data_IF_582597550895
#
_entry.id   IF_582597550895
#
_cell.length_a   1.000
_cell.length_b   1.000
_cell.length_c   1.000
_cell.angle_alpha   90.00
_cell.angle_beta   90.00
_cell.angle_gamma   90.00
#
_symmetry.space_group_name_H-M   'P 1'
#
loop_
_entity.id
_entity.type
_entity.pdbx_description
1 polymer ?
#
# COMPACT_ATOMS: atom_id res chain seq x y z
N UNK A 1 3.93 1.17 26.34
CA UNK A 1 4.48 0.84 24.99
C UNK A 1 3.95 2.08 24.40
N UNK A 2 4.28 3.32 24.09
CA UNK A 2 3.44 4.67 23.97
C UNK A 2 3.08 4.13 22.25
N UNK A 3 1.39 4.59 22.30
CA UNK A 3 0.44 4.16 21.07
C UNK A 3 1.29 4.70 19.90
N UNK A 4 2.22 6.04 20.00
CA UNK A 4 3.16 6.70 19.22
C UNK A 4 3.92 6.06 18.27
N UNK A 5 4.31 4.93 19.33
CA UNK A 5 6.07 3.89 19.32
C UNK A 5 4.88 3.13 18.15
N UNK A 6 3.69 2.32 18.85
CA UNK A 6 2.79 1.33 18.01
C UNK A 6 2.47 1.55 16.33
N UNK A 7 2.18 2.61 16.34
CA UNK A 7 1.97 3.43 14.89
C UNK A 7 3.06 3.43 13.84
N UNK A 8 4.11 4.10 14.47
CA UNK A 8 5.29 3.96 14.14
C UNK A 8 6.05 2.54 13.12
N UNK A 9 5.58 1.96 14.19
CA UNK A 9 6.62 0.79 13.97
C UNK A 9 5.47 -0.08 12.81
N UNK A 10 4.40 -0.29 13.66
CA UNK A 10 3.38 -0.87 12.07
C UNK A 10 3.42 0.14 10.91
N UNK A 11 3.16 0.81 11.11
CA UNK A 11 3.27 1.84 9.39
C UNK A 11 4.69 1.66 8.64
N UNK A 12 5.94 1.43 9.33
CA UNK A 12 7.09 0.79 8.57
C UNK A 12 7.37 -0.23 8.24
N UNK A 13 7.24 -1.08 9.20
CA UNK A 13 6.83 -2.80 8.95
C UNK A 13 6.45 -2.71 7.66
N UNK A 14 5.01 -2.54 7.38
CA UNK A 14 3.79 -2.52 6.66
C UNK A 14 4.25 -1.85 5.25
N UNK A 15 4.44 -1.30 5.23
CA UNK A 15 5.45 -0.47 4.10
C UNK A 15 6.82 -1.45 3.75
N UNK A 16 7.16 -1.76 4.62
CA UNK A 16 8.17 -2.70 4.24
C UNK A 16 7.64 -4.39 3.65
N UNK A 17 7.21 -4.45 3.76
CA UNK A 17 6.50 -5.96 3.63
C UNK A 17 5.89 -5.56 1.99
N UNK A 18 4.97 -4.14 2.17
CA UNK A 18 3.87 -4.21 0.93
C UNK A 18 5.03 -3.45 0.05
N UNK A 19 6.32 -3.17 0.21
CA UNK A 19 6.82 -2.82 -0.94
C UNK A 19 7.53 -4.30 -1.31
N UNK A 20 8.07 -5.20 -0.38
CA UNK A 20 8.80 -6.57 -0.81
C UNK A 20 8.06 -7.42 -1.47
N UNK A 21 6.66 -7.32 -1.17
CA UNK A 21 5.60 -8.24 -2.18
C UNK A 21 5.12 -8.12 -3.24
N UNK A 22 5.01 -6.83 -4.02
CA UNK A 22 5.13 -7.06 -5.21
C UNK A 22 6.50 -7.00 -6.17
N UNK A 23 7.43 -7.19 -5.56
CA UNK A 23 8.57 -7.55 -5.83
C UNK A 23 8.81 -8.68 -6.25
N UNK A 24 8.83 -9.36 -5.24
CA UNK A 24 8.59 -11.18 -5.24
C UNK A 24 7.33 -11.33 -6.40
N UNK A 25 6.42 -10.87 -6.34
CA UNK A 25 5.37 -11.49 -6.97
C UNK A 25 5.30 -11.42 -8.22
N UNK A 26 6.38 -10.10 -8.97
CA UNK A 26 7.05 -10.27 -10.23
C UNK A 26 7.70 -11.31 -10.50
N UNK A 27 9.18 -11.34 -9.71
CA UNK A 27 9.97 -11.95 -9.82
C UNK A 27 9.53 -13.70 -9.95
N UNK A 28 8.51 -14.21 -8.94
CA UNK A 28 8.61 -15.78 -8.64
C UNK A 28 7.12 -16.29 -10.04
N UNK A 29 5.83 -15.31 -9.73
CA UNK A 29 4.92 -15.36 -10.33
C UNK A 29 4.75 -14.83 -11.98
N UNK A 30 5.33 -13.81 -12.31
CA UNK A 30 5.58 -12.65 -13.30
C UNK A 30 3.93 -12.01 -13.40
N UNK A 31 3.71 -12.04 -12.53
CA UNK A 31 2.68 -11.52 -12.31
C UNK A 31 2.89 -9.31 -12.37
N UNK A 32 2.09 -8.87 -12.78
CA UNK A 32 2.02 -7.46 -13.84
C UNK A 32 1.31 -6.45 -12.44
N UNK A 33 2.33 -5.44 -12.08
CA UNK A 33 2.25 -4.60 -10.68
C UNK A 33 1.00 -3.83 -10.32
N UNK A 34 0.36 -3.94 -11.69
CA UNK A 34 -1.17 -3.49 -10.75
C UNK A 34 -1.95 -4.24 -10.37
N UNK A 35 -1.76 -5.69 -10.34
CA UNK A 35 -2.16 -7.14 -9.69
C UNK A 35 -2.16 -6.97 -8.01
N UNK A 36 -0.53 -6.59 -8.14
CA UNK A 36 -0.27 -6.62 -6.82
C UNK A 36 -0.74 -5.06 -6.13
N UNK A 37 -0.69 -3.88 -6.51
CA UNK A 37 -0.95 -2.92 -6.44
C UNK A 37 -2.59 -2.69 -5.43
N UNK A 38 -3.72 -3.91 -6.62
CA UNK A 38 -5.00 -3.85 -6.16
C UNK A 38 -5.31 -4.61 -4.70
N UNK A 39 -4.36 -6.21 -5.04
CA UNK A 39 -4.06 -6.32 -3.69
C UNK A 39 -3.60 -5.40 -2.58
N UNK A 40 -2.82 -4.99 -2.44
CA UNK A 40 -2.15 -3.87 -1.15
C UNK A 40 -3.58 -2.86 -0.71
N UNK A 41 -4.07 -1.85 -2.04
CA UNK A 41 -5.39 -1.49 -1.97
C UNK A 41 -6.48 -2.17 -0.69
N UNK A 42 -6.80 -3.47 -0.86
CA UNK A 42 -7.78 -4.41 -0.29
C UNK A 42 -6.94 -4.91 0.63
N UNK A 43 -5.96 -4.88 1.05
CA UNK A 43 -5.43 -5.21 2.02
C UNK A 43 -4.72 -4.03 3.51
N UNK A 44 -4.74 -2.88 2.86
CA UNK A 44 -4.82 -1.66 3.49
C UNK A 44 -4.98 -1.36 4.70
N UNK A 45 -6.73 -1.51 3.98
CA UNK A 45 -7.78 -1.28 4.75
C UNK A 45 -7.93 -2.13 5.94
N UNK A 46 -8.13 -3.48 6.36
CA UNK A 46 -7.88 -4.44 7.01
C UNK A 46 -6.31 -4.51 7.78
N UNK A 47 -5.48 -4.10 7.91
CA UNK A 47 -4.71 -3.54 8.64
C UNK A 47 -4.47 -2.74 9.37
N UNK A 48 -5.03 -1.29 8.90
CA UNK A 48 -5.52 -0.16 9.31
C UNK A 48 -6.77 -0.75 10.59
N UNK A 49 -7.61 -1.40 10.00
CA UNK A 49 -8.92 -1.93 10.96
C UNK A 49 -7.56 -2.78 12.33
N UNK A 50 -7.36 -3.50 12.26
CA UNK A 50 -6.89 -4.24 13.31
C UNK A 50 -5.67 -3.58 14.37
N UNK A 51 -5.18 -2.21 13.53
CA UNK A 51 -4.37 -1.33 14.41
C UNK A 51 -4.97 -0.40 15.10
N UNK A 52 -6.27 0.10 14.41
CA UNK A 52 -7.16 1.09 14.78
C UNK A 52 -8.05 0.67 16.07
N UNK A 53 -8.33 -0.70 16.02
CA UNK A 53 -9.40 -1.61 16.86
C UNK A 53 -8.16 -1.79 18.19
N UNK A 54 -6.76 -2.33 18.06
CA UNK A 54 -5.99 -2.60 19.38
C UNK A 54 -5.42 -1.16 19.96
N UNK A 55 -5.37 -0.10 18.99
CA UNK A 55 -5.41 1.60 19.59
C UNK A 55 -6.30 1.76 20.41
N UNK A 56 -7.87 1.27 19.93
CA UNK A 56 -8.94 2.00 20.57
C UNK A 56 -9.03 1.30 21.91
N UNK A 57 -8.81 0.16 21.80
CA UNK A 57 -9.09 -0.53 23.02
C UNK A 57 -8.30 0.12 23.98
N UNK A 58 -7.10 0.43 23.50
CA UNK A 58 -5.77 0.48 24.92
C UNK A 58 -5.99 2.01 25.40
N UNK A 59 -6.36 2.83 24.24
CA UNK A 59 -7.19 4.67 24.49
C UNK A 59 -8.01 4.48 25.41
N UNK A 60 -9.00 3.24 25.21
CA UNK A 60 -9.85 3.21 26.65
C UNK A 60 -10.22 2.89 27.59
N UNK A 61 -8.62 2.15 27.55
CA UNK A 61 -8.18 1.60 29.42
C UNK A 61 -7.64 2.82 29.89
N UNK A 62 -7.02 3.71 29.26
CA UNK A 62 -6.16 4.76 29.48
C UNK A 62 -7.15 6.23 29.98
N UNK A 63 -8.62 5.89 29.92
CA UNK A 63 -9.43 6.40 30.00
C UNK A 63 -10.00 7.58 28.55
N UNK A 64 -8.99 7.31 27.62
CA UNK A 64 -9.33 8.37 26.03
C UNK A 64 -10.93 8.02 25.30
N UNK A 65 -10.88 9.11 24.80
CA UNK A 65 -12.40 8.94 23.79
C UNK A 65 -11.88 7.92 22.98
N UNK A 66 -10.74 8.03 22.39
CA UNK A 66 -10.55 7.28 21.33
C UNK A 66 -10.11 7.60 20.07
N UNK A 67 -10.32 8.35 19.64
CA UNK A 67 -10.43 9.72 18.45
C UNK A 67 -8.93 9.34 17.86
N UNK A 68 -8.10 9.66 18.87
CA UNK A 68 -6.58 9.53 18.44
C UNK A 68 -6.28 8.34 17.48
N UNK A 69 -6.89 7.05 18.17
CA UNK A 69 -6.80 5.66 17.28
C UNK A 69 -7.53 5.45 16.27
N UNK A 70 -8.60 5.77 15.76
CA UNK A 70 -9.18 6.04 14.70
C UNK A 70 -8.64 6.91 13.65
N UNK A 71 -8.36 7.68 14.22
CA UNK A 71 -7.40 8.82 13.07
C UNK A 71 -6.05 8.14 12.80
N UNK A 72 -5.51 7.14 13.41
CA UNK A 72 -4.01 6.87 13.56
C UNK A 72 -4.31 5.44 12.24
N UNK A 73 -5.57 4.71 12.67
CA UNK A 73 -5.61 3.79 11.63
C UNK A 73 -6.22 4.46 10.37
N UNK A 74 -7.16 5.63 10.06
CA UNK A 74 -7.46 6.18 9.17
C UNK A 74 -6.13 6.36 7.79
N UNK A 75 -5.28 7.08 8.94
CA UNK A 75 -3.50 7.71 8.26
C UNK A 75 -3.05 6.35 7.73
N UNK A 76 -3.19 5.19 8.39
CA UNK A 76 -2.30 3.41 7.99
C UNK A 76 -3.01 3.38 6.64
N UNK A 77 -4.57 3.28 6.73
CA UNK A 77 -4.91 2.93 5.14
C UNK A 77 -4.97 3.92 4.08
N UNK A 78 -4.41 5.29 4.30
CA UNK A 78 -4.37 5.98 3.53
C UNK A 78 -3.29 5.64 3.11
N UNK A 79 -2.59 5.47 3.92
CA UNK A 79 -1.00 5.75 3.36
C UNK A 79 -0.97 4.28 2.85
N UNK A 80 -1.03 2.99 2.45
CA UNK A 80 -1.56 1.93 2.39
C UNK A 80 -2.20 1.60 1.27
N UNK A 81 -3.05 2.42 0.99
CA UNK A 81 -4.11 2.83 -0.49
C UNK A 81 -2.98 3.49 -1.13
N UNK A 82 -2.73 4.61 -0.95
CA UNK A 82 -1.50 5.56 -1.72
C UNK A 82 -0.69 4.53 -2.27
N UNK A 83 -0.09 4.01 -1.61
CA UNK A 83 1.35 2.99 -1.81
C UNK A 83 0.64 2.07 -2.74
N UNK A 84 -0.81 1.50 -2.90
CA UNK A 84 -1.02 0.82 -4.01
C UNK A 84 -1.09 1.38 -5.00
N UNK A 85 -2.09 2.65 -5.33
CA UNK A 85 -2.09 3.44 -6.26
C UNK A 85 -0.59 3.56 -6.61
N UNK A 86 0.22 3.78 -6.36
CA UNK A 86 1.02 3.68 -6.96
C UNK A 86 2.04 2.92 -8.34
N UNK A 87 1.72 1.76 -7.30
CA UNK A 87 2.22 0.26 -8.13
C UNK A 87 1.24 0.10 -9.44
N UNK A 88 -0.16 0.98 -9.70
CA UNK A 88 -0.98 0.58 -10.72
C UNK A 88 -0.77 1.40 -11.63
N UNK A 89 -0.17 3.08 -10.83
CA UNK A 89 -0.06 4.07 -11.36
C UNK A 89 1.48 3.72 -12.72
N UNK A 90 2.17 3.12 -11.98
CA UNK A 90 3.70 2.75 -12.61
C UNK A 90 3.90 1.86 -13.80
N UNK A 91 2.33 1.02 -13.39
CA UNK A 91 2.68 -0.19 -14.62
C UNK A 91 1.58 0.65 -15.61
N UNK A 92 0.70 1.65 -15.45
CA UNK A 92 0.09 2.08 -16.50
C UNK A 92 0.97 2.82 -17.78
N UNK A 93 1.92 4.04 -16.96
CA UNK A 93 3.05 4.38 -17.54
C UNK A 93 3.96 3.31 -18.31
N UNK A 94 4.28 2.24 -17.50
CA UNK A 94 5.40 1.08 -18.22
C UNK A 94 4.29 0.43 -19.17
N UNK A 95 3.26 0.74 -20.09
CA UNK A 95 2.33 -0.10 -20.67
C UNK A 95 2.39 1.16 -21.76
N UNK A 96 2.02 2.70 -21.58
CA UNK A 96 1.68 3.83 -22.20
C UNK A 96 3.44 3.50 -22.77
N UNK A 97 4.68 3.70 -22.25
CA UNK A 97 6.21 3.81 -22.85
C UNK A 97 6.37 2.35 -23.87
N UNK A 98 5.95 1.46 -23.19
CA UNK A 98 5.76 0.64 -24.15
C UNK A 98 4.83 0.09 -25.91
N UNK A 99 3.44 0.81 -25.49
CA UNK A 99 3.10 1.12 -26.63
C UNK A 99 3.16 2.02 -27.57
N UNK A 100 4.00 3.32 -27.10
CA UNK A 100 4.82 4.20 -27.99
C UNK A 100 5.66 3.99 -28.72
N UNK A 101 6.81 3.03 -27.88
CA UNK A 101 8.04 2.85 -28.29
C UNK A 101 7.77 1.38 -29.69
N UNK A 102 6.35 0.49 -29.67
CA UNK A 102 6.05 -0.15 -30.45
C UNK A 102 5.63 0.56 -31.67
N UNK A 103 5.01 1.49 -31.86
CA UNK A 103 4.70 2.82 -32.99
C UNK A 103 5.64 3.39 -33.23
N UNK A 104 6.83 3.60 -32.99
CA UNK A 104 7.60 4.37 -33.08
C UNK A 104 8.63 3.16 -34.33
N UNK A 105 8.74 1.91 -33.86
CA UNK A 105 9.66 1.23 -34.58
C UNK A 105 8.71 0.58 -35.91
N UNK A 106 7.51 0.50 -36.08
CA UNK A 106 6.53 0.38 -37.35
C UNK A 106 6.86 1.33 -38.15
N UNK A 107 6.76 2.27 -37.65
CA UNK A 107 7.02 3.40 -38.75
C UNK A 107 8.59 3.94 -39.16
N UNK A 108 9.72 2.91 -38.66
CA UNK A 108 10.77 3.35 -39.57
C UNK A 108 11.40 1.65 -40.01
N UNK A 109 10.57 1.00 -40.38
CA UNK A 109 10.81 -0.29 -40.84
C UNK A 109 9.68 0.01 -42.51
N UNK A 110 8.86 1.31 -42.73
CA UNK A 110 7.97 1.04 -43.67
C UNK A 110 8.91 1.92 -44.06
#
# INVERSE_FOLDING_TARGET
MNAGAVFGIVLTLSLFVFNYFPYTLKEKYKLPYWVSGIIICCLGPLVAMGVGSYLGEEAQREGSDGFGAGLAGAIIALVLIANGALYIIGNMVSGIERYVTRQKKDKTHN
#
